data_IF_017231207311
#
_entry.id   IF_017231207311
#
_cell.length_a   1.000
_cell.length_b   1.000
_cell.length_c   1.000
_cell.angle_alpha   90.00
_cell.angle_beta   90.00
_cell.angle_gamma   90.00
#
_symmetry.space_group_name_H-M   'P 1'
#
loop_
_entity.id
_entity.type
_entity.pdbx_description
1 polymer ?
#
# COMPACT_ATOMS: atom_id res chain seq x y z
N UNK A 1 -11.29 43.22 -19.42
CA UNK A 1 -11.81 41.97 -18.86
C UNK A 1 -10.76 41.09 -18.28
N UNK A 2 -9.61 40.70 -19.45
CA UNK A 2 -7.95 39.86 -19.39
C UNK A 2 -7.63 40.19 -18.14
N UNK A 3 -7.12 41.07 -18.85
CA UNK A 3 -5.59 41.77 -18.02
C UNK A 3 -5.92 42.11 -16.83
N UNK A 4 -7.51 42.22 -16.15
CA UNK A 4 -7.97 42.94 -14.94
C UNK A 4 -7.47 41.72 -14.00
N UNK A 5 -8.66 40.71 -14.43
CA UNK A 5 -8.24 39.52 -14.07
C UNK A 5 -6.95 38.59 -14.16
N UNK A 6 -6.16 38.80 -15.17
CA UNK A 6 -5.00 38.23 -14.83
C UNK A 6 -3.82 38.74 -14.00
N UNK A 7 -3.97 40.18 -13.87
CA UNK A 7 -3.43 41.34 -13.17
C UNK A 7 -3.83 40.67 -11.66
N UNK A 8 -4.83 40.73 -11.35
CA UNK A 8 -5.25 40.58 -10.13
C UNK A 8 -4.90 38.49 -9.19
N UNK A 9 -5.21 37.73 -10.25
CA UNK A 9 -3.92 36.95 -10.01
C UNK A 9 -2.87 36.69 -10.28
N UNK A 10 -1.91 37.75 -10.76
CA UNK A 10 -0.46 37.41 -11.01
C UNK A 10 0.00 37.90 -9.53
N UNK A 11 -1.29 39.06 -8.70
CA UNK A 11 -0.53 39.35 -7.17
C UNK A 11 -1.15 38.47 -6.05
N UNK A 12 -0.82 37.01 -6.49
CA UNK A 12 -1.19 35.81 -5.54
C UNK A 12 -2.69 35.87 -5.01
N UNK A 13 -3.64 37.31 -4.68
CA UNK A 13 -4.56 37.14 -3.66
C UNK A 13 -5.74 36.72 -4.26
N UNK A 14 -6.47 35.44 -3.24
CA UNK A 14 -7.35 34.79 -4.24
C UNK A 14 -8.56 35.88 -3.94
N UNK A 15 -8.59 36.27 -2.67
CA UNK A 15 -9.69 37.17 -2.36
C UNK A 15 -10.22 38.57 -3.22
N UNK A 16 -9.59 39.35 -3.66
CA UNK A 16 -8.92 40.36 -4.76
C UNK A 16 -9.42 39.20 -6.18
N UNK A 17 -8.85 38.40 -6.61
CA UNK A 17 -9.36 37.67 -8.08
C UNK A 17 -10.64 37.57 -8.22
N UNK A 18 -11.45 36.49 -6.44
CA UNK A 18 -12.65 36.44 -6.65
C UNK A 18 -13.47 38.45 -6.60
N UNK A 19 -13.12 38.91 -6.44
CA UNK A 19 -13.65 40.21 -6.19
C UNK A 19 -13.77 40.36 -7.54
N UNK A 20 -12.76 40.64 -8.33
CA UNK A 20 -12.67 41.33 -9.92
C UNK A 20 -13.47 39.99 -10.65
N UNK A 21 -13.99 38.89 -10.38
CA UNK A 21 -14.88 37.83 -11.03
C UNK A 21 -15.82 38.41 -10.99
N UNK A 22 -16.26 38.38 -9.48
CA UNK A 22 -17.61 39.18 -9.24
C UNK A 22 -18.59 40.30 -9.91
N UNK A 23 -17.54 41.17 -10.15
CA UNK A 23 -17.32 42.45 -10.73
C UNK A 23 -17.64 42.23 -12.37
N UNK A 24 -17.18 40.88 -13.02
CA UNK A 24 -17.11 40.94 -14.77
C UNK A 24 -17.93 40.15 -14.51
N UNK A 25 -18.50 39.00 -14.50
CA UNK A 25 -19.29 38.22 -14.45
C UNK A 25 -20.87 37.89 -13.48
N UNK A 26 -20.96 39.78 -12.84
CA UNK A 26 -21.85 39.66 -12.30
C UNK A 26 -22.75 38.48 -11.18
N UNK A 27 -24.00 38.34 -10.75
CA UNK A 27 -24.54 37.28 -10.04
C UNK A 27 -24.76 35.81 -10.61
N UNK A 28 -24.16 35.40 -11.51
CA UNK A 28 -24.09 34.00 -12.34
C UNK A 28 -23.36 32.93 -11.15
N UNK A 29 -24.18 32.21 -10.77
CA UNK A 29 -23.58 31.01 -10.15
C UNK A 29 -23.18 30.07 -10.95
N UNK A 30 -21.41 29.47 -10.44
CA UNK A 30 -21.40 28.72 -11.73
C UNK A 30 -21.17 27.55 -10.19
N UNK A 31 -21.51 26.50 -10.64
CA UNK A 31 -21.70 25.14 -10.02
C UNK A 31 -20.53 24.02 -10.71
N UNK A 32 -21.04 22.63 -10.35
CA UNK A 32 -20.33 21.74 -11.12
C UNK A 32 -20.77 21.48 -12.16
N UNK A 33 -21.94 21.37 -12.51
CA UNK A 33 -23.10 21.38 -13.97
C UNK A 33 -22.42 22.01 -14.78
N UNK A 34 -21.70 23.21 -14.33
CA UNK A 34 -21.34 24.36 -15.38
C UNK A 34 -19.73 23.98 -16.13
N UNK A 35 -18.89 23.04 -15.28
CA UNK A 35 -17.39 22.82 -15.77
C UNK A 35 -17.66 22.16 -16.53
N UNK A 36 -16.67 22.22 -17.31
CA UNK A 36 -16.00 21.20 -18.72
C UNK A 36 -15.92 19.82 -17.80
N UNK A 37 -16.55 18.78 -18.92
CA UNK A 37 -16.41 17.27 -18.02
C UNK A 37 -15.03 16.65 -17.29
N UNK A 38 -14.09 17.18 -18.10
CA UNK A 38 -12.27 17.10 -17.43
C UNK A 38 -12.40 17.53 -15.73
N UNK A 39 -12.78 18.75 -16.16
CA UNK A 39 -12.71 19.78 -14.20
C UNK A 39 -13.72 19.28 -14.19
N UNK A 40 -15.21 18.70 -13.85
CA UNK A 40 -15.91 17.95 -13.42
C UNK A 40 -15.30 16.57 -12.80
N UNK A 41 -14.35 15.78 -13.41
CA UNK A 41 -14.12 14.62 -12.85
C UNK A 41 -12.79 14.85 -12.25
N UNK A 42 -11.75 15.69 -12.61
CA UNK A 42 -10.97 16.17 -11.25
C UNK A 42 -11.46 16.76 -10.06
N UNK A 43 -12.11 17.98 -9.82
CA UNK A 43 -13.04 18.22 -8.67
C UNK A 43 -13.46 17.17 -8.12
N UNK A 44 -14.12 16.20 -8.88
CA UNK A 44 -14.97 14.45 -8.48
C UNK A 44 -14.30 13.54 -7.37
N UNK A 45 -12.86 13.60 -8.24
CA UNK A 45 -11.66 12.88 -7.87
C UNK A 45 -11.09 13.71 -6.84
N UNK A 46 -10.77 14.83 -6.78
CA UNK A 46 -10.33 15.58 -5.13
C UNK A 46 -11.64 15.32 -3.85
N UNK A 47 -12.28 15.94 -4.09
CA UNK A 47 -13.53 15.88 -3.31
C UNK A 47 -13.63 14.21 -2.42
N UNK A 48 -13.85 13.44 -3.79
CA UNK A 48 -13.87 11.58 -3.31
C UNK A 48 -12.52 11.38 -2.10
N UNK A 49 -11.14 11.83 -3.04
CA UNK A 49 -10.24 11.69 -1.98
C UNK A 49 -10.24 12.21 -0.39
N UNK A 50 -10.61 13.33 -0.40
CA UNK A 50 -10.73 14.34 0.89
C UNK A 50 -11.49 13.64 1.76
N UNK A 51 -13.15 13.01 0.83
CA UNK A 51 -14.14 12.24 1.78
C UNK A 51 -13.38 10.66 2.49
N UNK A 52 -12.84 10.12 1.72
CA UNK A 52 -12.05 8.76 1.77
C UNK A 52 -11.39 8.88 3.11
N UNK A 53 -10.37 9.82 2.51
CA UNK A 53 -9.24 10.29 3.94
C UNK A 53 -10.30 10.43 5.63
N UNK A 54 -11.28 11.63 5.57
CA UNK A 54 -11.90 11.69 6.36
C UNK A 54 -12.79 10.34 6.99
N UNK A 55 -13.15 9.68 6.23
CA UNK A 55 -14.04 8.10 6.36
C UNK A 55 -12.97 7.18 7.17
N UNK A 56 -11.74 6.96 6.68
CA UNK A 56 -10.48 5.95 7.20
C UNK A 56 -10.57 6.73 8.91
N UNK A 57 -10.40 8.21 8.71
CA UNK A 57 -10.27 8.66 10.45
C UNK A 57 -11.42 8.27 11.48
N UNK A 58 -12.27 8.13 10.41
CA UNK A 58 -13.99 7.66 11.69
C UNK A 58 -14.12 6.00 11.56
N UNK A 59 -13.26 5.54 10.90
CA UNK A 59 -13.62 4.06 11.13
C UNK A 59 -12.88 3.52 11.94
N UNK A 60 -11.04 4.03 11.77
CA UNK A 60 -9.93 4.14 12.94
C UNK A 60 -10.85 4.57 13.95
N UNK A 61 -11.42 5.62 14.30
CA UNK A 61 -11.59 6.33 15.72
C UNK A 61 -12.27 4.79 16.23
N UNK A 62 -13.71 4.80 15.57
CA UNK A 62 -15.15 3.36 15.90
C UNK A 62 -14.09 2.29 16.41
N UNK A 63 -13.25 1.92 15.53
CA UNK A 63 -12.63 0.76 15.69
C UNK A 63 -11.40 0.58 16.77
N UNK A 64 -10.87 1.95 17.32
CA UNK A 64 -9.78 1.97 18.46
C UNK A 64 -10.93 2.16 19.59
N UNK A 65 -12.09 2.98 19.78
CA UNK A 65 -12.86 2.63 21.20
C UNK A 65 -13.93 1.69 21.27
N UNK A 66 -13.80 1.06 19.99
CA UNK A 66 -14.96 -0.14 20.69
C UNK A 66 -13.71 -1.86 20.48
N UNK A 67 -12.74 -1.20 20.62
CA UNK A 67 -11.55 -2.45 20.34
C UNK A 67 -11.46 -3.98 21.74
N UNK A 68 -11.98 -2.83 22.51
CA UNK A 68 -11.85 -4.70 23.67
C UNK A 68 -13.13 -4.61 24.12
N UNK A 69 -14.40 -4.37 23.19
CA UNK A 69 -15.89 -4.32 23.17
C UNK A 69 -15.36 -5.62 21.90
N UNK A 70 -15.33 -5.68 20.88
CA UNK A 70 -14.82 -6.31 19.56
C UNK A 70 -13.98 -7.95 20.20
N UNK A 71 -12.95 -7.24 20.75
CA UNK A 71 -11.92 -8.59 21.35
C UNK A 71 -12.95 -9.24 22.60
N UNK A 72 -13.46 -8.82 23.10
CA UNK A 72 -14.47 -9.89 23.89
C UNK A 72 -15.51 -10.57 23.37
N UNK A 73 -16.13 -9.95 22.38
CA UNK A 73 -16.58 -10.68 21.38
C UNK A 73 -16.62 -11.78 20.35
N UNK A 74 -14.90 -11.68 20.38
CA UNK A 74 -14.17 -13.04 19.93
C UNK A 74 -13.78 -14.29 21.04
N UNK A 75 -13.38 -13.58 22.03
CA UNK A 75 -12.85 -14.26 22.87
C UNK A 75 -14.10 -15.07 23.41
N UNK A 76 -15.07 -14.38 23.76
CA UNK A 76 -16.44 -15.37 24.31
C UNK A 76 -17.39 -16.06 23.11
N UNK A 77 -16.75 -16.16 21.98
CA UNK A 77 -17.07 -16.83 20.61
C UNK A 77 -18.51 -16.64 20.31
N UNK A 78 -18.98 -14.97 20.45
CA UNK A 78 -20.40 -14.62 20.03
C UNK A 78 -20.09 -13.68 18.81
N UNK A 79 -21.18 -13.48 17.89
CA UNK A 79 -21.20 -13.25 17.02
C UNK A 79 -21.19 -11.74 17.03
N UNK A 80 -20.00 -11.62 16.35
CA UNK A 80 -18.95 -9.52 16.48
C UNK A 80 -20.85 -8.83 15.48
N UNK A 81 -21.25 -7.82 16.41
CA UNK A 81 -21.99 -6.69 15.74
C UNK A 81 -21.32 -6.25 14.00
N UNK A 82 -22.26 -6.36 12.68
CA UNK A 82 -21.27 -6.02 11.55
C UNK A 82 -20.31 -4.65 11.22
N UNK A 83 -21.09 -3.53 12.07
CA UNK A 83 -20.62 -2.23 12.36
C UNK A 83 -19.80 -2.51 12.87
N UNK A 84 -19.14 -3.06 14.13
CA UNK A 84 -17.39 -3.18 14.95
C UNK A 84 -16.90 -4.37 13.66
N UNK A 85 -16.77 -5.07 13.15
CA UNK A 85 -16.36 -6.08 12.07
C UNK A 85 -15.73 -4.86 11.02
N UNK A 86 -17.05 -4.04 10.35
CA UNK A 86 -16.46 -3.29 9.29
C UNK A 86 -16.06 -2.06 9.46
N UNK A 87 -15.75 -1.44 10.81
CA UNK A 87 -14.77 -0.29 11.43
C UNK A 87 -13.60 -0.89 11.54
N UNK A 88 -13.42 -2.22 12.02
CA UNK A 88 -11.95 -2.72 12.22
C UNK A 88 -11.51 -3.32 10.21
N UNK A 89 -12.25 -3.73 9.67
CA UNK A 89 -12.15 -4.59 8.61
C UNK A 89 -10.84 -3.10 7.72
N UNK A 90 -11.97 -1.93 7.95
CA UNK A 90 -11.36 -0.84 7.38
C UNK A 90 -10.46 -0.12 8.03
N UNK A 91 -10.42 -0.20 9.05
CA UNK A 91 -9.48 0.82 10.12
C UNK A 91 -7.99 -0.49 9.42
N UNK A 92 -8.10 -1.31 9.64
CA UNK A 92 -6.70 -2.31 9.34
C UNK A 92 -6.53 -2.54 7.99
N UNK A 93 -7.19 -2.21 6.70
CA UNK A 93 -6.94 -2.20 5.31
C UNK A 93 -6.32 -0.49 4.84
N UNK A 94 -7.23 0.21 5.57
CA UNK A 94 -6.03 1.55 5.39
C UNK A 94 -4.63 1.50 5.97
N UNK A 95 -4.70 1.04 7.14
CA UNK A 95 -3.28 1.09 8.06
C UNK A 95 -2.47 0.02 7.27
N UNK A 96 -2.85 -1.19 6.67
CA UNK A 96 -1.81 -1.81 5.95
C UNK A 96 -1.54 -1.34 4.70
N UNK A 97 -2.28 -0.41 4.28
CA UNK A 97 -2.08 -0.01 2.54
C UNK A 97 -1.01 1.85 2.99
N UNK A 98 -1.15 2.27 4.23
CA UNK A 98 0.07 3.14 4.89
C UNK A 98 1.15 2.25 4.87
N UNK A 99 1.20 1.43 5.30
CA UNK A 99 2.92 0.47 6.02
C UNK A 99 3.21 0.32 4.58
N UNK A 100 2.48 -0.52 3.52
CA UNK A 100 3.08 -0.98 2.54
C UNK A 100 3.45 -0.06 1.51
N UNK A 101 2.48 1.53 1.26
CA UNK A 101 3.25 2.89 0.94
C UNK A 101 4.40 2.91 1.79
N UNK A 102 4.75 3.37 2.28
CA UNK A 102 5.89 3.96 3.37
C UNK A 102 7.04 2.73 2.97
N UNK A 103 6.74 1.54 3.24
CA UNK A 103 8.07 0.42 2.88
C UNK A 103 8.08 0.55 0.77
N UNK A 104 7.24 0.82 0.34
CA UNK A 104 7.45 0.83 -1.18
C UNK A 104 8.41 2.31 -1.35
N UNK A 105 8.36 3.37 -0.84
CA UNK A 105 8.65 4.36 -0.85
C UNK A 105 10.32 4.08 -0.35
N UNK A 106 10.27 3.81 1.07
CA UNK A 106 11.65 3.24 1.74
C UNK A 106 12.84 2.75 0.67
N UNK A 107 12.08 1.35 0.29
CA UNK A 107 12.82 0.75 -0.77
C UNK A 107 13.23 1.29 -1.93
N UNK A 108 12.80 2.41 -2.17
CA UNK A 108 13.17 3.66 -3.73
C UNK A 108 14.39 4.16 -3.73
N UNK A 109 15.10 4.07 -2.50
CA UNK A 109 15.96 4.76 -2.15
C UNK A 109 17.35 3.78 -1.58
N UNK A 110 18.58 4.06 -2.32
CA UNK A 110 19.40 2.71 -1.94
C UNK A 110 20.36 3.01 -0.90
N UNK A 111 20.96 1.64 -0.33
CA UNK A 111 22.09 1.30 0.34
C UNK A 111 22.11 1.57 2.11
N UNK A 112 21.39 2.04 2.74
CA UNK A 112 21.53 2.59 4.03
C UNK A 112 20.10 1.91 4.95
N UNK A 113 19.25 1.43 4.20
CA UNK A 113 17.61 1.37 4.78
C UNK A 113 17.38 -0.14 5.44
N UNK A 114 17.87 -0.75 5.16
CA UNK A 114 17.59 -2.35 6.01
C UNK A 114 16.49 -2.66 7.24
N UNK A 115 17.37 -1.35 8.20
CA UNK A 115 16.75 -1.96 9.31
C UNK A 115 15.19 -0.49 9.67
N UNK A 116 15.39 0.53 8.76
CA UNK A 116 14.08 1.43 8.94
C UNK A 116 13.15 0.10 7.77
N UNK A 117 13.78 -0.50 6.79
CA UNK A 117 12.67 -1.96 5.77
C UNK A 117 12.17 -2.97 7.10
N UNK A 118 12.71 -3.24 7.94
CA UNK A 118 12.47 -4.23 8.92
C UNK A 118 11.21 -3.89 10.23
N UNK A 119 11.60 -1.75 10.10
CA UNK A 119 10.47 -1.79 10.87
C UNK A 119 9.09 -2.16 10.20
N UNK A 120 9.02 -1.23 9.01
CA UNK A 120 7.78 -1.13 8.55
C UNK A 120 7.15 -2.80 8.01
N UNK A 121 7.84 -3.85 7.59
CA UNK A 121 7.78 -5.38 7.69
C UNK A 121 7.45 -5.62 9.08
N UNK A 122 7.79 -5.28 10.17
CA UNK A 122 7.46 -6.14 11.43
C UNK A 122 5.95 -5.13 11.78
N UNK A 123 5.78 -4.17 11.31
CA UNK A 123 3.91 -3.21 11.78
C UNK A 123 3.25 -4.18 10.52
N UNK A 124 3.33 -4.31 9.64
CA UNK A 124 3.22 -5.45 8.37
C UNK A 124 2.42 -6.66 8.98
N UNK A 125 3.36 -6.84 9.62
CA UNK A 125 3.60 -8.98 10.07
C UNK A 125 2.34 -8.52 11.31
N UNK A 126 2.70 -6.99 12.37
CA UNK A 126 1.50 -7.17 13.25
C UNK A 126 0.13 -6.82 12.76
N UNK A 127 -0.23 -5.74 11.59
CA UNK A 127 -1.46 -5.82 11.40
C UNK A 127 -2.05 -7.06 10.95
N UNK A 128 -1.22 -7.94 10.15
CA UNK A 128 -1.85 -9.20 9.31
C UNK A 128 -2.45 -10.05 11.02
N UNK A 129 -1.88 -10.42 11.81
CA UNK A 129 -1.74 -10.57 12.66
C UNK A 129 -3.18 -10.33 13.87
N UNK A 130 -3.18 -9.53 13.75
CA UNK A 130 -4.11 -8.75 14.49
C UNK A 130 -5.69 -8.65 13.57
N UNK A 131 -5.38 -8.59 12.18
CA UNK A 131 -6.45 -9.09 11.28
C UNK A 131 -6.49 -10.28 11.14
N UNK A 132 -6.10 -11.24 10.82
CA UNK A 132 -6.21 -12.53 11.54
C UNK A 132 -7.21 -13.03 12.89
N UNK A 133 -6.77 -12.66 14.09
CA UNK A 133 -7.24 -12.93 15.18
C UNK A 133 -8.53 -12.20 15.26
N UNK A 134 -9.00 -10.94 14.28
CA UNK A 134 -10.68 -10.62 14.31
C UNK A 134 -10.82 -10.91 12.93
N UNK A 135 -10.84 -11.97 12.72
CA UNK A 135 -11.01 -12.39 11.30
C UNK A 135 -11.84 -11.32 10.31
N UNK A 136 -10.91 -10.69 10.32
CA UNK A 136 -11.24 -9.59 9.19
C UNK A 136 -10.70 -9.95 7.90
N UNK A 137 -11.60 -9.66 6.53
CA UNK A 137 -11.09 -9.92 5.07
C UNK A 137 -10.62 -8.32 5.40
N UNK A 138 -9.33 -8.58 4.99
CA UNK A 138 -8.81 -7.17 4.25
C UNK A 138 -8.34 -7.23 2.90
N UNK A 139 -9.56 -7.01 2.17
CA UNK A 139 -10.01 -6.77 0.59
C UNK A 139 -9.42 -5.34 0.03
N UNK A 140 -8.06 -5.28 -0.14
CA UNK A 140 -7.44 -4.15 -1.01
C UNK A 140 -6.67 -4.59 -2.13
N UNK A 141 -7.47 -4.41 -3.61
CA UNK A 141 -6.79 -4.77 -4.76
C UNK A 141 -5.32 -4.12 -4.30
N UNK A 142 -5.21 -3.07 -4.22
CA UNK A 142 -3.83 -2.13 -4.34
C UNK A 142 -3.00 -2.84 -3.16
N UNK A 143 -3.09 -3.34 -2.19
CA UNK A 143 -2.44 -3.73 -1.42
C UNK A 143 -1.73 -4.94 -2.11
N UNK A 144 -2.35 -5.77 -2.72
CA UNK A 144 -1.77 -7.00 -3.68
C UNK A 144 -0.87 -6.30 -4.51
N UNK A 145 -1.46 -5.15 -5.38
CA UNK A 145 -0.61 -4.55 -6.37
C UNK A 145 1.02 -4.11 -5.93
N UNK A 146 0.98 -3.49 -4.63
CA UNK A 146 2.06 -3.10 -3.72
C UNK A 146 2.77 -3.95 -3.90
N UNK A 147 2.69 -4.83 -3.23
CA UNK A 147 2.85 -6.30 -2.56
C UNK A 147 3.74 -6.72 -3.91
N UNK A 148 3.01 -7.24 -5.05
CA UNK A 148 3.62 -7.80 -6.43
C UNK A 148 4.64 -7.13 -6.30
N UNK A 149 4.73 -5.57 -6.64
CA UNK A 149 5.70 -5.01 -6.95
C UNK A 149 7.21 -4.79 -5.80
N UNK A 150 6.77 -4.78 -4.77
CA UNK A 150 7.96 -5.13 -3.48
C UNK A 150 8.82 -5.91 -4.16
N UNK A 151 7.80 -7.34 -3.93
CA UNK A 151 8.48 -8.93 -4.23
C UNK A 151 9.14 -8.82 -5.01
N UNK A 152 8.60 -8.79 -6.85
CA UNK A 152 9.64 -8.08 -7.89
C UNK A 152 10.92 -7.60 -7.92
N UNK A 153 10.90 -6.54 -7.58
CA UNK A 153 11.73 -5.35 -7.21
C UNK A 153 12.97 -5.67 -6.22
N UNK A 154 12.11 -6.41 -5.03
CA UNK A 154 13.34 -7.04 -3.86
C UNK A 154 14.14 -8.03 -4.62
N UNK A 155 13.61 -8.85 -5.42
CA UNK A 155 13.89 -10.26 -6.03
C UNK A 155 14.47 -9.56 -7.00
N UNK A 156 14.66 -8.42 -7.95
CA UNK A 156 15.58 -8.16 -8.97
C UNK A 156 17.04 -7.67 -8.59
N UNK A 157 16.64 -6.59 -7.37
CA UNK A 157 17.88 -6.49 -6.88
C UNK A 157 18.80 -7.59 -6.01
N UNK A 158 18.11 -8.23 -5.15
CA UNK A 158 19.15 -9.76 -5.11
C UNK A 158 19.68 -10.04 -5.38
N UNK A 159 19.58 -10.17 -7.11
CA UNK A 159 19.55 -10.92 -8.45
C UNK A 159 20.80 -10.66 -9.01
N UNK A 160 21.02 -8.85 -8.86
CA UNK A 160 21.62 -7.96 -9.28
C UNK A 160 23.10 -7.69 -8.21
N UNK A 161 22.72 -7.40 -7.33
CA UNK A 161 23.61 -7.46 -5.91
C UNK A 161 23.63 -8.20 -5.25
N UNK A 162 24.38 -9.20 -5.92
CA UNK A 162 24.74 -10.84 -5.08
C UNK A 162 26.23 -10.29 -4.31
N UNK A 163 25.94 -9.99 -3.20
CA UNK A 163 27.19 -9.68 -2.19
C UNK A 163 26.58 -10.61 -0.86
N UNK A 164 27.81 -11.58 -1.03
CA UNK A 164 27.87 -12.68 0.32
C UNK A 164 27.28 -12.16 1.41
N UNK A 165 27.39 -10.90 2.12
CA UNK A 165 27.12 -10.41 3.35
C UNK A 165 26.09 -10.24 3.44
N UNK A 166 24.82 -9.54 2.66
CA UNK A 166 24.20 -9.19 2.82
C UNK A 166 22.81 -9.87 2.37
N UNK A 167 22.84 -11.05 1.20
CA UNK A 167 22.13 -11.80 0.47
C UNK A 167 21.20 -12.63 1.22
N UNK A 168 21.69 -13.45 2.60
CA UNK A 168 20.78 -13.75 3.36
C UNK A 168 19.69 -13.15 3.92
N UNK A 169 19.95 -12.31 4.20
CA UNK A 169 19.42 -11.17 5.03
C UNK A 169 18.40 -10.64 3.83
N UNK A 170 18.85 -10.50 3.05
CA UNK A 170 17.59 -9.75 1.70
C UNK A 170 16.45 -10.93 1.39
N UNK A 171 17.21 -12.33 1.60
CA UNK A 171 16.27 -13.23 1.42
C UNK A 171 15.70 -13.94 2.24
N UNK A 172 15.79 -13.81 3.21
CA UNK A 172 14.88 -13.97 4.60
C UNK A 172 14.01 -12.20 4.66
N UNK A 173 14.10 -11.72 4.20
CA UNK A 173 13.12 -10.28 3.84
C UNK A 173 12.45 -10.30 3.07
N UNK A 174 12.47 -11.18 2.02
CA UNK A 174 11.52 -11.28 0.52
C UNK A 174 11.01 -12.81 0.67
N UNK A 175 11.36 -13.53 1.75
CA UNK A 175 10.36 -14.77 2.28
C UNK A 175 9.16 -14.30 3.49
N UNK A 176 9.67 -13.27 4.47
CA UNK A 176 8.93 -12.61 4.93
C UNK A 176 7.80 -11.75 4.33
N UNK A 177 7.96 -11.12 3.38
CA UNK A 177 6.77 -10.70 2.15
C UNK A 177 6.10 -11.06 1.75
N UNK A 178 6.56 -13.11 1.21
CA UNK A 178 5.98 -13.56 0.50
C UNK A 178 4.64 -14.67 1.90
N UNK A 179 5.41 -14.64 2.94
CA UNK A 179 4.54 -15.49 3.96
C UNK A 179 3.37 -14.16 4.65
N UNK A 180 3.98 -12.91 4.44
CA UNK A 180 2.83 -11.95 4.59
C UNK A 180 1.64 -11.17 3.63
N UNK A 181 1.78 -12.03 2.32
CA UNK A 181 0.80 -12.22 1.63
C UNK A 181 0.15 -13.35 1.79
N UNK A 182 0.45 -14.63 1.99
CA UNK A 182 -0.60 -15.87 2.37
C UNK A 182 -0.98 -15.58 3.47
N UNK A 183 -0.91 -14.78 4.43
CA UNK A 183 -1.20 -14.18 5.82
C UNK A 183 -2.92 -13.72 5.55
N UNK A 184 -2.12 -12.58 4.93
CA UNK A 184 -3.68 -11.48 4.36
C UNK A 184 -4.28 -12.39 3.07
N UNK A 185 -4.48 -14.23 3.08
CA UNK A 185 -4.89 -13.95 1.96
C UNK A 185 -4.84 -13.41 0.55
N UNK A 186 -3.86 -12.69 0.45
CA UNK A 186 -4.13 -11.80 -1.03
C UNK A 186 -2.94 -13.20 -2.02
N UNK A 187 -4.27 -13.26 -2.92
CA UNK A 187 -3.91 -14.18 -4.17
C UNK A 187 -2.64 -13.12 -5.05
N UNK A 188 -1.58 -12.93 -4.45
CA UNK A 188 -0.52 -12.95 -5.11
C UNK A 188 -0.26 -13.75 -6.72
N UNK A 189 0.10 -13.32 -8.20
CA UNK A 189 0.89 -13.11 -9.10
C UNK A 189 2.11 -13.06 -8.77
N UNK A 190 2.78 -14.16 -8.32
CA UNK A 190 4.26 -14.22 -8.76
C UNK A 190 4.87 -14.16 -10.34
N UNK A 191 4.18 -14.97 -10.87
CA UNK A 191 4.73 -15.53 -12.25
C UNK A 191 6.16 -14.77 -13.15
N UNK A 192 6.15 -12.96 -12.55
CA UNK A 192 7.12 -12.22 -13.36
C UNK A 192 8.79 -12.60 -12.28
N UNK A 193 7.93 -12.72 -11.12
CA UNK A 193 9.50 -12.77 -10.24
C UNK A 193 10.13 -14.23 -10.07
N UNK A 194 8.61 -15.22 -10.71
CA UNK A 194 9.46 -16.87 -10.82
C UNK A 194 9.78 -16.53 -12.33
N UNK A 195 9.86 -16.25 -13.16
CA UNK A 195 10.72 -16.08 -14.23
C UNK A 195 12.09 -15.35 -14.16
N UNK A 196 12.31 -14.10 -13.49
CA UNK A 196 13.33 -13.95 -13.27
C UNK A 196 14.33 -14.73 -12.32
N UNK A 197 13.66 -15.33 -11.11
CA UNK A 197 14.76 -16.07 -10.83
C UNK A 197 15.06 -17.40 -11.71
N UNK A 198 14.10 -17.88 -12.36
CA UNK A 198 14.46 -19.21 -13.26
C UNK A 198 15.50 -18.61 -14.50
N UNK A 199 15.39 -17.19 -14.63
CA UNK A 199 16.51 -16.83 -15.41
C UNK A 199 17.72 -16.69 -14.93
N UNK A 200 17.65 -16.14 -14.01
CA UNK A 200 19.32 -16.31 -13.04
C UNK A 200 19.54 -17.45 -12.13
N UNK A 201 18.86 -18.36 -12.04
CA UNK A 201 18.99 -19.89 -11.45
C UNK A 201 20.25 -20.76 -12.10
N UNK A 202 20.24 -20.55 -13.44
CA UNK A 202 21.95 -21.03 -13.88
C UNK A 202 23.38 -20.74 -13.60
N UNK A 203 23.01 -19.36 -13.04
CA UNK A 203 24.18 -18.88 -12.50
C UNK A 203 25.01 -19.03 -11.02
N UNK A 204 23.64 -19.83 -10.45
CA UNK A 204 24.16 -19.94 -9.06
C UNK A 204 25.40 -21.30 -9.26
N UNK A 205 26.67 -20.92 -8.25
CA UNK A 205 27.61 -21.64 -7.90
C UNK A 205 27.23 -22.93 -6.74
N UNK A 206 27.76 -23.97 -6.73
CA UNK A 206 27.30 -25.04 -5.93
C UNK A 206 28.03 -24.51 -4.65
N UNK A 207 28.92 -23.82 -4.08
CA UNK A 207 29.01 -23.31 -2.18
C UNK A 207 28.17 -22.60 -1.53
N UNK A 208 27.02 -22.00 -2.23
CA UNK A 208 26.13 -21.05 -1.84
C UNK A 208 24.64 -21.54 -2.30
N UNK A 209 23.86 -22.58 -2.28
CA UNK A 209 22.60 -22.75 -2.92
C UNK A 209 21.72 -22.88 -1.79
N UNK A 210 21.99 -23.17 -0.70
CA UNK A 210 20.44 -23.62 0.32
C UNK A 210 19.86 -22.34 0.15
N UNK A 211 20.20 -20.79 0.53
CA UNK A 211 19.57 -20.13 1.11
C UNK A 211 18.38 -19.54 -0.48
N UNK A 212 19.34 -19.50 -1.31
CA UNK A 212 18.63 -19.68 -3.14
C UNK A 212 17.49 -20.76 -3.25
N UNK A 213 17.74 -21.89 -2.77
CA UNK A 213 17.19 -22.84 -3.21
C UNK A 213 15.39 -22.75 -2.17
N UNK A 214 15.87 -22.26 -0.73
CA UNK A 214 14.78 -22.14 -0.41
C UNK A 214 14.14 -21.05 -0.51
N UNK A 215 14.21 -19.78 -0.95
CA UNK A 215 13.80 -18.58 -1.66
C UNK A 215 12.46 -19.09 -2.65
N UNK A 216 13.43 -20.28 -3.75
CA UNK A 216 12.79 -20.86 -5.29
C UNK A 216 11.92 -21.68 -4.41
N UNK A 217 11.93 -22.47 -3.69
CA UNK A 217 10.50 -23.13 -2.75
C UNK A 217 9.65 -22.03 -2.47
N UNK A 218 9.74 -21.19 -2.06
CA UNK A 218 8.72 -20.08 -1.34
C UNK A 218 8.22 -19.11 -2.50
N UNK A 219 8.83 -19.41 -3.72
CA UNK A 219 8.61 -18.63 -5.26
C UNK A 219 7.31 -19.37 -5.98
N UNK A 220 7.18 -20.98 -5.42
CA UNK A 220 6.60 -22.06 -5.88
C UNK A 220 7.29 -22.60 -7.50
N UNK A 221 8.92 -22.10 -7.19
CA UNK A 221 9.93 -22.50 -8.26
C UNK A 221 9.74 -23.94 -8.22
N UNK A 222 9.76 -25.10 -9.02
CA UNK A 222 10.31 -25.95 -9.10
C UNK A 222 11.73 -25.99 -9.58
N UNK A 223 13.20 -26.27 -7.86
CA UNK A 223 14.15 -26.03 -8.37
C UNK A 223 14.94 -27.46 -8.40
N UNK A 224 13.97 -28.41 -9.01
CA UNK A 224 14.24 -29.87 -8.77
C UNK A 224 14.92 -30.09 -10.57
N UNK A 225 14.40 -29.34 -11.68
CA UNK A 225 14.65 -29.82 -12.82
C UNK A 225 16.37 -29.28 -13.51
N UNK A 226 16.69 -28.64 -12.75
CA UNK A 226 18.03 -28.28 -12.98
C UNK A 226 19.34 -29.55 -12.09
N UNK A 227 18.87 -30.15 -11.23
CA UNK A 227 20.06 -31.14 -11.09
C UNK A 227 19.81 -32.82 -11.78
#
# INVERSE_FOLDING_TARGET
LKETLMGSLKQGSAAQTILAMNQIFGNQSYNLQTLFAEERHRIMQLLTQETLTRLDQLYTQVYRDNYGVLMAFHRDELPVPRELQVAAEIALSHRLLLALRSLEQETSDASDRLDASLNYLLELEAIATEAHHLHCNLTALEAKQILERLIRRSLWHLLQEVNSETAEREIQRLERLLDLGQQLHLSLSLAQAQELYLQWLPTLREDSQQPWLRLGQKLAVNVSLTQ
#
